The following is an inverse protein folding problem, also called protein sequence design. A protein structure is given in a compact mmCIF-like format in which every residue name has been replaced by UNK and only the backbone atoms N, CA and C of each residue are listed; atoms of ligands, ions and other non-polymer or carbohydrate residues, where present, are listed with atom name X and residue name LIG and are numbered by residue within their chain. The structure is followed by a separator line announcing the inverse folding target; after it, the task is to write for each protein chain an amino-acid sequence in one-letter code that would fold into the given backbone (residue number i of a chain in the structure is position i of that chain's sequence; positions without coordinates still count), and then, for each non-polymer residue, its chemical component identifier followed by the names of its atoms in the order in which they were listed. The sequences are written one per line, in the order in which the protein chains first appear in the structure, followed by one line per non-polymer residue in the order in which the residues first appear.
data_IF_542537068347
#
_entry.id   IF_542537068347
#
_cell.length_a   1.000
_cell.length_b   1.000
_cell.length_c   1.000
_cell.angle_alpha   90.00
_cell.angle_beta   90.00
_cell.angle_gamma   90.00
#
_symmetry.space_group_name_H-M   'P 1'
#
loop_
_entity.id
_entity.type
_entity.pdbx_description
1 polymer ?
#
# COMPACT_ATOMS: atom_id res chain seq x y z
N UNK A 1 -20.87 13.41 4.04
CA UNK A 1 -20.01 13.87 2.55
C UNK A 1 -19.17 14.69 2.82
N UNK A 2 -18.29 13.90 2.93
CA UNK A 2 -16.57 14.70 2.76
C UNK A 2 -16.31 15.28 1.33
N UNK A 3 -16.05 16.59 1.09
CA UNK A 3 -15.35 17.44 0.96
C UNK A 3 -14.03 16.97 1.00
N UNK A 4 -13.17 15.99 0.23
CA UNK A 4 -11.99 15.29 0.17
C UNK A 4 -11.26 16.66 -0.15
N UNK A 5 -10.53 17.28 0.12
CA UNK A 5 -9.28 18.24 -0.28
C UNK A 5 -8.73 18.07 -1.47
N UNK A 6 -9.23 18.67 -2.74
CA UNK A 6 -8.69 18.67 -3.91
C UNK A 6 -6.80 18.88 -3.69
N UNK A 7 -6.57 19.73 -2.40
CA UNK A 7 -4.78 19.94 -2.45
C UNK A 7 -4.30 18.55 -1.72
N UNK A 8 -5.04 17.92 -0.83
CA UNK A 8 -4.36 16.56 -0.83
C UNK A 8 -4.46 15.65 -2.02
N UNK A 9 -5.30 15.40 -3.11
CA UNK A 9 -4.98 14.79 -4.06
C UNK A 9 -4.11 15.19 -5.54
N UNK A 10 -4.04 16.43 -5.08
CA UNK A 10 -2.70 17.30 -5.82
C UNK A 10 -1.00 17.11 -5.32
N UNK A 11 -0.99 16.69 -3.92
CA UNK A 11 0.11 16.85 -3.42
C UNK A 11 0.24 15.01 -3.64
N UNK A 12 -0.65 14.57 -3.78
CA UNK A 12 -0.35 12.87 -3.87
C UNK A 12 0.05 12.71 -5.61
N UNK A 13 -0.63 13.25 -6.46
CA UNK A 13 0.15 13.54 -8.00
C UNK A 13 1.40 13.78 -7.75
N UNK A 14 2.24 15.11 -7.16
CA UNK A 14 2.67 15.88 -7.25
C UNK A 14 3.80 14.60 -6.85
N UNK A 15 3.61 14.16 -5.63
CA UNK A 15 4.74 12.97 -5.28
C UNK A 15 4.88 11.41 -5.90
N UNK A 16 3.60 11.07 -6.74
CA UNK A 16 3.83 10.07 -7.63
C UNK A 16 4.73 10.66 -8.77
N UNK A 17 4.27 11.91 -9.08
CA UNK A 17 5.13 12.25 -10.73
C UNK A 17 6.82 12.48 -10.03
N UNK A 18 6.95 13.15 -8.88
CA UNK A 18 8.40 13.12 -7.83
C UNK A 18 9.07 11.70 -8.15
N UNK A 19 8.20 10.83 -7.87
CA UNK A 19 8.88 9.32 -7.51
C UNK A 19 9.37 8.56 -9.05
N UNK A 20 8.42 8.69 -9.64
CA UNK A 20 8.54 8.45 -10.94
C UNK A 20 9.63 9.22 -11.83
N UNK A 21 9.38 10.36 -12.05
CA UNK A 21 11.16 11.19 -12.29
C UNK A 21 12.34 10.43 -11.46
N UNK A 22 12.13 10.40 -10.59
CA UNK A 22 13.60 10.01 -9.79
C UNK A 22 13.62 8.44 -10.61
N UNK A 23 12.64 7.52 -10.15
CA UNK A 23 12.64 5.96 -10.57
C UNK A 23 13.70 6.17 -12.10
N UNK A 24 13.09 7.57 -13.43
CA UNK A 24 13.41 7.65 -14.43
C UNK A 24 14.89 7.98 -14.27
N UNK A 25 15.36 8.56 -13.21
CA UNK A 25 16.96 9.26 -13.09
C UNK A 25 17.60 7.74 -12.76
N UNK A 26 17.31 7.12 -11.73
CA UNK A 26 18.17 6.03 -11.23
C UNK A 26 18.76 5.16 -12.45
N UNK A 27 17.42 4.70 -13.30
CA UNK A 27 17.64 3.59 -14.61
C UNK A 27 18.36 4.54 -15.12
N UNK A 28 18.15 5.57 -15.70
CA UNK A 28 18.98 6.12 -16.40
C UNK A 28 20.87 6.57 -16.59
N UNK A 29 20.64 7.28 -15.39
CA UNK A 29 22.50 7.35 -14.25
C UNK A 29 22.86 6.67 -13.95
N UNK A 30 22.24 5.79 -13.00
CA UNK A 30 22.91 4.78 -12.14
C UNK A 30 23.05 2.65 -13.07
N UNK A 31 24.32 3.02 -12.77
CA UNK A 31 24.77 1.13 -13.28
C UNK A 31 24.27 0.24 -12.01
N UNK A 32 23.36 0.98 -11.40
CA UNK A 32 22.90 -0.10 -10.41
C UNK A 32 22.42 -1.31 -11.48
N UNK A 33 22.27 -2.81 -10.65
CA UNK A 33 21.53 -4.11 -11.53
C UNK A 33 19.75 -3.99 -11.01
N UNK A 34 19.14 -3.25 -11.91
CA UNK A 34 17.57 -2.51 -11.53
C UNK A 34 17.07 -3.90 -12.02
N UNK A 35 17.66 -4.80 -13.08
CA UNK A 35 17.35 -5.98 -13.52
C UNK A 35 16.73 -7.49 -12.63
N UNK A 36 17.26 -7.17 -11.73
CA UNK A 36 16.33 -7.68 -10.72
C UNK A 36 15.42 -7.52 -10.26
N UNK A 37 15.59 -6.72 -10.23
CA UNK A 37 13.84 -6.11 -9.01
C UNK A 37 13.35 -6.13 -10.24
N UNK A 38 13.18 -5.55 -11.35
CA UNK A 38 12.13 -5.46 -12.27
C UNK A 38 12.31 -6.54 -13.11
N UNK A 39 12.12 -7.69 -12.74
CA UNK A 39 12.22 -8.92 -13.29
C UNK A 39 10.63 -9.38 -13.30
N UNK A 40 10.56 -9.85 -14.23
CA UNK A 40 8.33 -10.14 -13.95
C UNK A 40 8.62 -11.65 -12.78
N UNK A 41 8.91 -12.41 -13.13
CA UNK A 41 9.00 -13.48 -12.35
C UNK A 41 9.00 -12.89 -10.72
N UNK A 42 10.00 -12.52 -9.88
CA UNK A 42 10.51 -11.91 -9.07
C UNK A 42 9.10 -10.82 -8.28
N UNK A 43 9.18 -9.62 -9.30
CA UNK A 43 7.38 -8.56 -9.48
C UNK A 43 6.16 -9.54 -8.81
N UNK A 44 6.14 -10.72 -9.89
CA UNK A 44 4.95 -11.56 -9.43
C UNK A 44 4.80 -12.16 -8.14
N UNK A 45 5.72 -13.16 -8.02
CA UNK A 45 5.98 -13.72 -6.71
C UNK A 45 6.30 -12.16 -5.31
N UNK A 46 6.85 -11.38 -5.37
CA UNK A 46 6.91 -10.40 -4.45
C UNK A 46 5.52 -9.86 -4.34
N UNK A 47 4.80 -9.57 -4.98
CA UNK A 47 3.28 -9.02 -4.99
C UNK A 47 2.70 -10.34 -4.52
N UNK A 48 2.73 -11.01 -5.03
CA UNK A 48 1.89 -12.36 -4.58
C UNK A 48 1.83 -12.93 -3.06
N UNK A 49 3.01 -12.61 -2.59
CA UNK A 49 3.31 -12.89 -1.32
C UNK A 49 2.54 -11.57 -0.70
N UNK A 50 3.00 -10.86 -0.71
CA UNK A 50 2.32 -9.66 -0.12
C UNK A 50 0.92 -9.10 -0.25
N UNK A 51 -0.09 -9.62 -1.07
CA UNK A 51 -1.50 -9.95 -1.23
C UNK A 51 -1.73 -11.28 -0.41
N UNK A 52 -0.70 -12.21 -0.33
CA UNK A 52 -1.76 -13.27 0.81
C UNK A 52 -1.34 -12.46 1.73
N UNK A 53 -0.21 -11.85 2.26
CA UNK A 53 -0.15 -11.24 3.52
C UNK A 53 -1.12 -10.54 4.23
N UNK A 54 -1.53 -9.64 3.33
CA UNK A 54 -2.51 -8.17 3.45
C UNK A 54 -3.79 -8.65 3.24
N UNK A 55 -4.15 -10.25 2.64
CA UNK A 55 -5.11 -10.89 3.08
C UNK A 55 -5.26 -11.05 4.41
N UNK A 56 -4.50 -11.79 4.98
CA UNK A 56 -4.06 -12.62 6.44
C UNK A 56 -4.26 -11.31 7.20
N UNK A 57 -3.89 -10.47 7.48
CA UNK A 57 -3.95 -9.16 8.05
C UNK A 57 -5.14 -8.41 8.56
N UNK A 58 -5.93 -8.58 7.06
CA UNK A 58 -7.27 -7.86 6.97
C UNK A 58 -8.31 -8.90 7.55
N UNK A 59 -7.99 -9.95 7.36
CA UNK A 59 -9.15 -11.54 7.85
C UNK A 59 -8.88 -11.37 9.47
N UNK A 60 -7.77 -11.04 10.13
CA UNK A 60 -7.25 -11.45 11.85
C UNK A 60 -7.97 -10.02 12.17
N UNK A 61 -7.89 -8.52 10.92
CA UNK A 61 -8.90 -7.37 11.75
C UNK A 61 -9.77 -7.43 12.09
N UNK A 62 -10.60 -8.16 11.28
CA UNK A 62 -11.88 -8.22 10.64
C UNK A 62 -12.23 -9.49 12.05
N UNK A 63 -11.77 -10.24 11.92
CA UNK A 63 -11.71 -11.40 13.63
C UNK A 63 -11.93 -10.28 14.73
N UNK A 64 -10.98 -9.38 14.93
CA UNK A 64 -10.75 -8.52 16.47
C UNK A 64 -11.66 -7.74 16.36
N UNK A 65 -12.32 -6.97 15.70
CA UNK A 65 -13.05 -5.76 14.64
C UNK A 65 -14.15 -6.20 16.19
N UNK A 66 -15.07 -7.46 16.12
CA UNK A 66 -16.29 -8.10 16.99
C UNK A 66 -15.89 -7.94 17.83
N UNK A 67 -14.56 -8.25 18.50
CA UNK A 67 -13.96 -8.39 20.00
C UNK A 67 -14.23 -7.22 20.63
N UNK A 68 -13.11 -5.75 19.79
CA UNK A 68 -13.32 -5.02 20.31
C UNK A 68 -14.60 -4.47 20.51
N UNK A 69 -15.73 -4.31 19.38
CA UNK A 69 -16.93 -3.50 19.70
C UNK A 69 -17.38 -4.76 20.73
N UNK A 70 -17.71 -5.86 21.48
CA UNK A 70 -18.34 -6.39 22.50
C UNK A 70 -17.86 -5.54 24.12
N UNK A 71 -15.85 -5.73 23.46
CA UNK A 71 -15.54 -5.03 24.67
C UNK A 71 -15.55 -3.85 24.80
N UNK A 72 -15.91 -2.59 24.39
CA UNK A 72 -16.27 -1.30 23.80
C UNK A 72 -17.75 -1.76 24.92
N UNK A 73 -18.84 -1.88 23.95
CA UNK A 73 -19.73 -2.17 24.44
C UNK A 73 -20.11 -2.78 26.17
N UNK A 74 -19.05 -3.65 26.96
CA UNK A 74 -19.52 -3.99 28.12
C UNK A 74 -18.25 -3.08 29.19
N UNK A 75 -17.63 -2.29 28.31
CA UNK A 75 -16.58 -1.14 29.71
C UNK A 75 -18.07 -0.15 30.02
N UNK A 76 -18.73 -0.72 31.13
CA UNK A 76 -19.84 0.54 32.11
C UNK A 76 -19.01 2.05 32.21
N UNK A 77 -17.26 2.09 32.49
CA UNK A 77 -16.86 2.89 32.79
C UNK A 77 -17.05 4.32 31.28
N UNK A 78 -16.67 4.12 30.61
CA UNK A 78 -16.83 4.76 29.34
C UNK A 78 -17.30 5.43 28.73
N UNK A 79 -17.95 6.97 28.90
CA UNK A 79 -18.92 7.73 28.42
C UNK A 79 -18.71 7.38 26.86
N UNK A 80 -20.13 6.95 26.55
CA UNK A 80 -21.16 6.80 25.27
C UNK A 80 -20.06 7.78 23.94
N UNK A 81 -19.85 8.65 24.17
CA UNK A 81 -18.94 9.42 23.14
C UNK A 81 -17.44 8.92 23.24
N UNK A 82 -16.46 8.66 23.89
CA UNK A 82 -15.29 7.78 23.79
C UNK A 82 -15.39 6.50 23.46
N UNK A 83 -16.82 5.95 23.61
CA UNK A 83 -17.08 4.52 22.77
C UNK A 83 -17.69 4.50 21.62
N UNK A 84 -18.21 5.70 21.15
CA UNK A 84 -18.28 6.12 19.29
C UNK A 84 -17.00 6.45 18.77
N UNK A 85 -15.87 7.37 19.48
CA UNK A 85 -14.82 7.83 18.96
C UNK A 85 -14.15 6.45 18.44
N UNK A 86 -13.76 5.44 19.99
CA UNK A 86 -13.26 4.04 19.46
C UNK A 86 -13.48 3.02 17.97
N UNK A 87 -15.04 2.99 18.37
CA UNK A 87 -15.47 1.97 17.45
C UNK A 87 -14.90 2.55 15.90
N UNK A 88 -15.24 4.34 15.91
CA UNK A 88 -14.98 5.03 14.11
C UNK A 88 -13.26 4.90 13.81
N UNK A 89 -12.73 4.94 15.12
CA UNK A 89 -11.15 4.75 14.76
C UNK A 89 -10.97 3.60 13.85
N UNK A 90 -11.84 2.26 14.55
CA UNK A 90 -11.48 1.10 14.25
C UNK A 90 -12.22 0.75 12.64
N UNK A 91 -13.33 1.74 12.72
CA UNK A 91 -13.81 1.02 11.23
C UNK A 91 -13.47 2.20 10.12
N UNK A 92 -12.52 3.12 10.79
CA UNK A 92 -11.50 3.96 9.84
C UNK A 92 -10.28 3.00 9.55
N UNK A 93 -9.53 2.47 10.39
CA UNK A 93 -8.66 1.34 10.17
C UNK A 93 -8.56 0.26 9.48
N UNK A 94 -9.80 -0.23 9.34
CA UNK A 94 -10.24 -1.36 8.55
C UNK A 94 -10.73 -0.47 6.88
N UNK A 95 -11.03 0.19 7.20
CA UNK A 95 -10.92 1.02 5.80
C UNK A 95 -9.74 1.49 5.25
N UNK A 96 -8.77 1.86 5.74
CA UNK A 96 -7.51 2.00 5.65
C UNK A 96 -6.72 0.59 4.65
N UNK A 97 -7.25 -0.77 5.89
CA UNK A 97 -6.17 -1.80 5.21
C UNK A 97 -6.98 -2.42 3.56
N UNK A 98 -8.44 -2.16 3.64
CA UNK A 98 -9.17 -2.45 2.37
C UNK A 98 -8.14 -1.32 1.06
N UNK A 99 -8.18 -0.54 1.24
CA UNK A 99 -7.62 0.36 0.32
C UNK A 99 -6.43 -0.09 -0.20
N UNK A 100 -5.58 -0.43 1.28
CA UNK A 100 -4.32 -0.68 0.81
C UNK A 100 -4.07 -2.16 -0.15
N UNK A 101 -5.01 -3.30 0.24
CA UNK A 101 -5.08 -4.40 0.00
C UNK A 101 -5.37 -3.96 -2.00
N UNK A 102 -6.48 -3.14 -2.22
CA UNK A 102 -7.21 -3.15 -3.79
C UNK A 102 -5.65 -2.38 -4.26
N UNK A 103 -5.05 -1.46 -3.78
CA UNK A 103 -3.89 -0.64 -3.67
C UNK A 103 -2.85 -1.94 -4.52
N UNK A 104 -2.47 -2.96 -3.58
CA UNK A 104 -1.54 -4.23 -4.25
C UNK A 104 -2.45 -5.15 -5.59
N UNK A 105 -3.28 -4.90 -5.37
CA UNK A 105 -4.05 -5.56 -6.43
C UNK A 105 -4.23 -5.28 -7.71
N UNK A 106 -4.42 -3.88 -7.39
CA UNK A 106 -4.04 -3.07 -8.98
C UNK A 106 -2.71 -2.99 -9.19
N UNK A 107 -1.55 -3.14 -8.45
CA UNK A 107 -0.11 -2.84 -9.03
C UNK A 107 0.05 -4.16 -9.65
N UNK A 108 -0.42 -5.40 -9.23
CA UNK A 108 -0.81 -6.72 -9.97
C UNK A 108 -1.01 -6.54 -11.07
N UNK A 109 -2.05 -5.68 -11.60
CA UNK A 109 -2.89 -5.65 -12.77
C UNK A 109 -1.81 -5.05 -13.82
N UNK A 110 -1.24 -4.31 -13.12
CA UNK A 110 -0.36 -3.13 -14.16
C UNK A 110 0.64 -3.87 -14.36
N UNK A 111 1.23 -4.49 -13.35
CA UNK A 111 2.74 -5.46 -13.11
C UNK A 111 2.32 -6.47 -14.66
N UNK A 112 1.22 -6.86 -14.74
CA UNK A 112 0.43 -8.18 -15.98
C UNK A 112 0.70 -7.19 -16.93
N UNK A 113 -0.17 -6.29 -17.45
CA UNK A 113 -0.41 -5.12 -18.46
C UNK A 113 1.14 -4.99 -18.85
N UNK A 114 1.91 -4.23 -18.02
CA UNK A 114 3.10 -3.92 -18.44
C UNK A 114 4.32 -5.22 -19.14
N UNK A 115 3.77 -6.14 -18.45
CA UNK A 115 4.60 -7.51 -19.19
C UNK A 115 4.27 -7.94 -20.51
N UNK A 116 3.25 -7.90 -20.63
CA UNK A 116 3.05 -8.38 -22.05
C UNK A 116 3.32 -6.96 -23.16
N UNK A 117 3.06 -5.68 -22.17
CA UNK A 117 3.32 -4.25 -22.99
C UNK A 117 5.04 -4.37 -23.35
N UNK A 118 5.78 -5.15 -22.75
CA UNK A 118 7.58 -5.36 -23.09
C UNK A 118 7.84 -5.90 -24.34
N UNK A 119 6.86 -6.71 -24.98
CA UNK A 119 7.02 -7.73 -25.92
C UNK A 119 5.88 -7.41 -26.96
N UNK A 120 5.48 -6.24 -26.74
CA UNK A 120 4.41 -5.81 -27.77
C UNK A 120 4.71 -4.73 -28.66
N UNK A 121 5.94 -4.46 -29.83
CA UNK A 121 5.71 -3.45 -30.23
C UNK A 121 4.70 -2.87 -31.00
N UNK A 122 4.22 -1.19 -30.49
CA UNK A 122 3.41 -0.37 -31.06
C UNK A 122 4.00 0.30 -32.34
N UNK A 123 3.66 0.52 -33.37
CA UNK A 123 4.27 1.20 -34.66
C UNK A 123 4.07 2.24 -34.74
N UNK A 124 2.71 3.03 -33.74
CA UNK A 124 2.55 3.90 -33.70
C UNK A 124 3.33 5.10 -32.77
N UNK A 125 3.56 4.26 -31.82
CA UNK A 125 4.68 4.93 -30.90
C UNK A 125 6.04 5.28 -30.66
N UNK A 126 6.50 6.17 -31.64
CA UNK A 126 8.43 5.92 -31.67
C UNK A 126 8.80 6.87 -30.77
N UNK A 127 8.76 6.21 -29.39
CA UNK A 127 9.28 6.76 -28.32
C UNK A 127 11.06 7.06 -28.46
N UNK A 128 11.85 7.50 -29.98
CA UNK A 128 13.32 7.39 -30.10
C UNK A 128 12.75 9.00 -29.63
N UNK A 129 12.27 10.10 -29.76
CA UNK A 129 12.29 10.97 -29.33
C UNK A 129 12.05 11.58 -27.67
N UNK A 130 11.91 10.37 -27.20
CA UNK A 130 11.71 10.85 -25.55
C UNK A 130 13.01 10.18 -24.73
N UNK A 131 13.19 11.19 -23.31
CA UNK A 131 14.40 11.04 -22.89
C UNK A 131 15.07 9.62 -22.34
N UNK A 132 14.06 8.25 -22.67
CA UNK A 132 14.37 7.27 -21.79
C UNK A 132 14.07 6.35 -22.79
N UNK A 133 14.59 4.90 -23.14
CA UNK A 133 13.77 3.99 -23.97
C UNK A 133 13.13 3.14 -23.24
N UNK A 134 12.01 2.80 -24.55
CA UNK A 134 11.08 1.51 -24.12
C UNK A 134 11.35 0.87 -23.21
N UNK A 135 11.86 0.11 -23.47
CA UNK A 135 12.92 -1.08 -22.31
C UNK A 135 12.73 0.09 -20.74
N UNK A 136 13.84 1.30 -20.39
CA UNK A 136 14.09 1.82 -19.40
C UNK A 136 12.63 2.47 -19.06
N UNK A 137 12.08 2.66 -19.47
CA UNK A 137 10.59 3.15 -18.89
C UNK A 137 9.97 2.35 -18.33
N UNK A 138 9.39 1.29 -18.94
CA UNK A 138 9.11 -0.05 -18.69
C UNK A 138 9.58 -0.61 -17.31
N UNK A 139 11.13 -0.42 -17.21
CA UNK A 139 11.96 -1.09 -16.29
C UNK A 139 11.80 0.04 -15.10
N UNK A 140 11.63 1.52 -15.05
CA UNK A 140 10.79 2.69 -14.40
C UNK A 140 9.68 2.39 -13.76
N UNK A 141 8.87 2.65 -14.10
CA UNK A 141 7.51 2.19 -13.77
C UNK A 141 7.04 0.62 -12.84
N UNK A 142 8.51 -0.05 -13.11
CA UNK A 142 8.01 -1.40 -12.24
C UNK A 142 8.74 -1.10 -10.95
N UNK A 143 10.02 -0.43 -10.97
CA UNK A 143 10.83 0.05 -9.88
C UNK A 143 9.89 1.10 -9.36
N UNK A 144 9.39 1.92 -9.94
CA UNK A 144 8.01 3.08 -8.60
C UNK A 144 7.40 2.14 -7.95
N UNK A 145 6.55 0.81 -9.08
CA UNK A 145 5.42 0.28 -8.57
C UNK A 145 5.85 -0.67 -7.26
N UNK A 146 7.02 -0.94 -7.40
CA UNK A 146 8.22 -1.90 -5.93
C UNK A 146 8.38 -0.73 -4.62
N UNK A 147 8.73 0.14 -5.19
CA UNK A 147 9.16 1.58 -4.23
C UNK A 147 7.11 2.20 -3.57
N UNK A 148 6.07 2.11 -4.33
CA UNK A 148 4.77 2.11 -3.61
C UNK A 148 4.43 1.06 -2.86
N UNK A 149 4.41 -0.07 -3.60
CA UNK A 149 4.36 -1.57 -2.76
C UNK A 149 5.39 -1.93 -0.95
N UNK A 150 6.29 -0.92 -1.27
CA UNK A 150 6.91 -0.99 0.41
C UNK A 150 6.30 -0.09 1.15
N UNK A 151 6.15 1.11 0.51
CA UNK A 151 4.82 2.28 0.92
C UNK A 151 3.44 1.37 1.35
N UNK A 152 3.30 0.69 1.01
CA UNK A 152 1.73 -0.13 1.45
C UNK A 152 2.04 -0.89 2.50
N UNK A 153 3.31 -1.78 2.05
CA UNK A 153 3.13 -2.91 3.15
C UNK A 153 3.43 -1.75 4.64
N UNK A 154 4.20 -0.98 4.35
CA UNK A 154 4.87 -0.18 6.12
C UNK A 154 3.44 0.51 6.38
N UNK A 155 2.40 1.09 5.52
CA UNK A 155 1.07 0.89 6.03
C UNK A 155 0.35 0.21 6.63
N UNK A 156 0.27 -1.19 5.78
CA UNK A 156 -0.88 -1.87 6.47
C UNK A 156 0.01 -2.24 7.83
N UNK A 157 1.10 -2.76 7.62
CA UNK A 157 1.62 -3.08 8.76
C UNK A 157 1.61 -2.39 10.29
N UNK A 158 1.56 -0.65 9.79
CA UNK A 158 1.27 0.07 11.17
C UNK A 158 0.29 0.02 11.41
N UNK A 159 -1.03 0.36 10.14
CA UNK A 159 -2.16 -0.03 11.13
C UNK A 159 -3.11 -1.24 11.47
N UNK A 160 -1.73 -2.96 11.30
CA UNK A 160 -2.08 -3.73 12.07
C UNK A 160 -1.52 -3.48 13.78
N UNK A 161 -0.36 -3.24 13.70
CA UNK A 161 0.17 -2.55 14.96
C UNK A 161 -0.72 -1.65 15.72
N UNK A 162 -1.57 -0.45 15.34
CA UNK A 162 -2.27 -0.13 15.88
C UNK A 162 -3.58 -0.54 16.26
N UNK A 163 -4.31 -1.36 15.57
CA UNK A 163 -5.12 -2.34 15.80
C UNK A 163 -5.14 -3.42 17.44
N UNK A 164 -3.84 -3.92 16.89
CA UNK A 164 -3.31 -4.79 18.12
C UNK A 164 -2.86 -3.91 19.40
N UNK A 165 -2.42 -2.82 19.48
CA UNK A 165 -2.23 -1.66 20.53
C UNK A 165 -3.94 -1.18 21.26
N UNK A 166 -5.21 -1.18 20.39
CA UNK A 166 -6.25 -0.72 20.95
C UNK A 166 -6.90 -1.84 21.28
N UNK A 167 -6.72 -2.91 20.60
CA UNK A 167 -7.13 -4.54 21.48
C UNK A 167 -6.75 -4.32 23.06
N UNK A 168 -5.91 -3.86 23.38
CA UNK A 168 -5.14 -4.15 24.78
C UNK A 168 -4.43 -5.43 24.68
N UNK A 169 -3.70 -5.83 23.59
CA UNK A 169 -3.06 -7.05 23.99
C UNK A 169 -1.33 -6.77 23.99
N UNK A 170 -1.12 -5.55 24.20
CA UNK A 170 -0.09 -4.98 24.84
C UNK A 170 -0.20 -4.16 26.38
N UNK A 171 -1.54 -3.65 26.92
CA UNK A 171 -1.71 -3.33 28.16
C UNK A 171 -1.99 -4.06 29.16
N UNK A 172 -1.02 -5.22 29.66
CA UNK A 172 -0.72 -5.99 30.41
C UNK A 172 0.16 -5.93 31.53
N UNK A 173 1.15 -5.45 31.16
CA UNK A 173 2.38 -5.13 32.36
C UNK A 173 2.56 -4.12 32.88
N UNK A 174 1.80 -2.88 32.53
CA UNK A 174 1.74 -1.46 33.96
C UNK A 174 1.43 -1.57 35.21
N UNK A 175 0.71 -2.90 35.78
CA UNK A 175 0.35 -3.20 37.06
C UNK A 175 0.70 -3.99 38.02
N UNK A 176 1.88 -3.98 38.08
CA UNK A 176 2.94 -4.63 39.11
C UNK A 176 4.23 -3.28 39.40
N UNK A 177 3.54 -2.35 40.30
CA UNK A 177 4.98 -1.76 41.51
C UNK A 177 3.94 -1.00 41.71
#
# INVERSE_FOLDING_TARGET
MMKKNKLSLLYIILLFIGLFVISCVLVKYTNININSISDNSFLFTYLGIFLGFALTIFTFIVSMVDKIKEAIEKDESEKKAQKEIAQSNILSFYSEIKDDIFLIFYFFIIVTALSFFKNVDIPFINISNFFITKTQLIIALKLELFILSLYAIYDLTSSAFKISEATGIFKKDKKAS
#
